data_IF_319747688352
#
_entry.id   IF_319747688352
#
_cell.length_a   1.000
_cell.length_b   1.000
_cell.length_c   1.000
_cell.angle_alpha   90.00
_cell.angle_beta   90.00
_cell.angle_gamma   90.00
#
_symmetry.space_group_name_H-M   'P 1'
#
loop_
_entity.id
_entity.type
_entity.pdbx_description
1 polymer ?
#
# COMPACT_ATOMS: atom_id res chain seq x y z
N UNK A 1 -6.79 12.86 17.03
CA UNK A 1 -5.47 13.11 16.96
C UNK A 1 -5.68 11.50 15.97
N UNK A 2 -4.53 11.26 15.33
CA UNK A 2 -4.27 10.20 14.63
C UNK A 2 -3.02 9.48 15.30
N UNK A 3 -3.22 8.27 15.95
CA UNK A 3 -2.26 7.62 16.93
C UNK A 3 -1.23 7.30 15.67
N UNK A 4 -0.04 7.95 15.62
CA UNK A 4 0.63 7.24 14.46
C UNK A 4 1.63 6.19 15.41
N UNK A 5 1.49 4.77 15.06
CA UNK A 5 2.26 3.76 15.61
C UNK A 5 4.09 3.97 15.43
N UNK A 6 4.86 4.70 16.35
CA UNK A 6 5.97 4.89 16.33
C UNK A 6 6.61 3.16 15.97
N UNK A 7 7.33 2.93 14.77
CA UNK A 7 7.43 2.17 13.95
C UNK A 7 9.27 1.90 13.82
N UNK A 8 9.49 3.44 14.17
CA UNK A 8 11.13 3.84 14.18
C UNK A 8 12.10 2.75 14.55
N UNK A 9 12.01 1.69 15.60
CA UNK A 9 12.34 0.60 15.52
C UNK A 9 12.91 -0.58 14.56
N UNK A 10 11.99 -0.31 13.71
CA UNK A 10 12.18 -1.56 12.61
C UNK A 10 12.82 -0.99 11.49
N UNK A 11 13.39 0.69 11.54
CA UNK A 11 14.02 0.97 10.60
C UNK A 11 15.26 0.72 10.33
N UNK A 12 15.79 -0.29 11.55
CA UNK A 12 17.22 -0.61 11.44
C UNK A 12 17.36 -1.50 10.01
N UNK A 13 18.76 -1.13 9.71
CA UNK A 13 19.44 -2.14 8.36
C UNK A 13 18.78 -3.63 8.40
N UNK A 14 19.42 -4.01 9.58
CA UNK A 14 19.37 -6.09 9.77
C UNK A 14 17.65 -6.11 9.77
N UNK A 15 16.87 -5.00 10.23
CA UNK A 15 15.09 -5.62 9.69
C UNK A 15 14.81 -5.19 8.00
N UNK A 16 15.28 -3.81 7.81
CA UNK A 16 15.13 -3.04 6.31
C UNK A 16 15.18 -4.18 5.29
N UNK A 17 16.30 -4.92 5.31
CA UNK A 17 16.71 -5.69 4.14
C UNK A 17 16.25 -6.81 4.07
N UNK A 18 15.48 -7.35 5.20
CA UNK A 18 14.41 -8.50 5.04
C UNK A 18 12.87 -8.29 4.46
N UNK A 19 12.71 -6.78 5.40
CA UNK A 19 11.38 -6.18 4.82
C UNK A 19 10.59 -5.81 3.96
N UNK A 20 12.34 -5.13 3.33
CA UNK A 20 12.04 -5.00 1.24
C UNK A 20 12.83 -5.09 0.81
N UNK A 21 12.06 -5.44 -0.53
CA UNK A 21 13.05 -6.22 -1.75
C UNK A 21 12.74 -5.01 -2.92
N UNK A 22 13.39 -3.72 -2.93
CA UNK A 22 12.69 -3.34 -3.82
C UNK A 22 13.25 -3.15 -5.57
N UNK A 23 12.67 -3.01 -6.37
CA UNK A 23 12.98 -3.63 -7.48
C UNK A 23 12.54 -2.31 -8.69
N UNK A 24 13.18 -1.87 -9.80
CA UNK A 24 13.56 -1.06 -10.19
C UNK A 24 12.42 -1.45 -11.89
N UNK A 25 11.60 -0.46 -12.32
CA UNK A 25 10.67 -0.70 -13.38
C UNK A 25 11.80 -0.53 -14.48
N UNK A 26 12.10 -1.79 -14.84
CA UNK A 26 12.74 -1.57 -16.64
C UNK A 26 11.72 -0.94 -17.63
N UNK A 27 11.49 0.56 -17.91
CA UNK A 27 10.82 1.45 -18.63
C UNK A 27 10.04 0.42 -19.83
N UNK A 28 9.33 0.09 -19.52
CA UNK A 28 8.29 -0.43 -20.35
C UNK A 28 7.44 0.35 -21.46
N UNK A 29 6.97 -0.08 -22.47
CA UNK A 29 5.44 1.21 -22.69
C UNK A 29 4.63 0.53 -21.88
N UNK A 30 4.31 2.12 -21.33
CA UNK A 30 2.90 2.10 -20.63
C UNK A 30 1.36 1.74 -21.36
N UNK A 31 0.45 0.59 -20.90
CA UNK A 31 -0.15 0.16 -21.32
C UNK A 31 -1.37 1.61 -21.97
N UNK A 32 -2.17 1.31 -23.26
CA UNK A 32 -3.09 2.25 -24.07
C UNK A 32 -4.00 2.40 -22.44
N UNK A 33 -4.47 3.56 -22.83
CA UNK A 33 -5.40 3.69 -21.88
C UNK A 33 -4.92 3.37 -20.18
N UNK A 34 -3.88 3.50 -20.18
CA UNK A 34 -3.30 3.80 -18.34
C UNK A 34 -3.14 5.42 -18.40
N UNK A 35 -2.66 5.84 -16.96
CA UNK A 35 -1.96 7.09 -16.94
C UNK A 35 -1.00 6.42 -15.34
N UNK A 36 0.75 7.03 -15.81
CA UNK A 36 1.41 7.16 -14.87
C UNK A 36 1.53 8.40 -13.83
N UNK A 37 1.55 8.46 -12.83
CA UNK A 37 1.74 10.32 -12.50
C UNK A 37 2.56 9.77 -11.48
N UNK A 38 3.28 10.80 -10.83
CA UNK A 38 4.10 10.81 -9.30
C UNK A 38 3.37 11.28 -8.54
N UNK A 39 3.32 11.28 -7.30
CA UNK A 39 3.24 11.70 -5.83
C UNK A 39 4.57 12.13 -4.96
N UNK A 40 4.15 13.40 -4.78
CA UNK A 40 5.60 14.23 -4.02
C UNK A 40 5.60 13.31 -2.75
N UNK A 41 6.59 13.06 -1.92
CA UNK A 41 6.45 12.90 -0.84
C UNK A 41 7.32 13.79 0.21
N UNK A 42 8.40 13.85 -0.26
CA UNK A 42 9.69 14.39 0.56
C UNK A 42 9.90 15.39 -0.75
N UNK A 43 10.90 16.72 -0.47
CA UNK A 43 11.29 17.34 -1.40
C UNK A 43 12.00 17.00 -2.82
N UNK A 44 12.96 15.93 -2.68
CA UNK A 44 13.20 14.84 -3.34
C UNK A 44 13.04 13.78 -3.72
N UNK A 45 11.83 13.16 -3.27
CA UNK A 45 11.15 11.72 -3.22
C UNK A 45 10.00 12.12 -3.70
N UNK A 46 9.43 11.09 -4.37
CA UNK A 46 8.19 10.88 -5.34
C UNK A 46 7.88 9.75 -5.37
N UNK A 47 6.46 9.36 -5.20
CA UNK A 47 6.36 7.54 -5.39
C UNK A 47 5.42 7.57 -6.83
N UNK A 48 5.85 6.82 -8.10
CA UNK A 48 5.18 6.29 -9.02
C UNK A 48 3.77 5.56 -8.86
N UNK A 49 3.00 6.06 -9.57
CA UNK A 49 1.66 5.26 -9.34
C UNK A 49 1.38 5.23 -10.80
N UNK A 50 0.54 3.61 -11.08
CA UNK A 50 -0.20 3.61 -12.39
C UNK A 50 -1.89 3.89 -12.29
N UNK A 51 -2.56 4.44 -12.76
CA UNK A 51 -3.88 3.90 -12.69
C UNK A 51 -4.68 3.71 -14.35
N UNK A 52 -5.26 2.44 -14.23
CA UNK A 52 -6.09 2.09 -15.04
C UNK A 52 -7.25 2.15 -15.08
N UNK A 53 -8.37 3.20 -15.54
CA UNK A 53 -9.52 3.84 -15.51
C UNK A 53 -10.63 3.07 -15.83
N UNK A 54 -11.56 3.10 -15.22
CA UNK A 54 -13.09 3.03 -15.86
C UNK A 54 -13.86 3.94 -15.74
N UNK A 55 -14.89 3.88 -16.04
CA UNK A 55 -16.14 5.20 -15.72
C UNK A 55 -15.78 5.61 -14.67
N UNK A 56 -15.88 7.17 -14.60
CA UNK A 56 -15.75 8.04 -13.22
C UNK A 56 -16.15 7.68 -12.27
N UNK A 57 -17.96 7.52 -12.74
CA UNK A 57 -18.76 7.10 -11.35
C UNK A 57 -18.44 5.87 -10.72
N UNK A 58 -17.88 4.96 -11.39
CA UNK A 58 -17.59 3.51 -11.18
C UNK A 58 -16.63 3.91 -9.90
N UNK A 59 -16.66 2.18 -8.61
CA UNK A 59 -15.78 2.09 -7.96
C UNK A 59 -14.10 2.43 -8.26
N UNK A 60 -13.47 3.03 -7.33
CA UNK A 60 -11.85 3.01 -7.34
C UNK A 60 -10.95 2.41 -6.15
N UNK A 61 -10.16 1.38 -6.69
CA UNK A 61 -9.41 1.06 -5.84
C UNK A 61 -7.97 1.16 -5.79
N UNK A 62 -7.60 2.26 -4.50
CA UNK A 62 -6.49 2.47 -4.64
C UNK A 62 -5.42 1.08 -4.10
N UNK A 63 -4.68 0.49 -4.47
CA UNK A 63 -3.75 -0.79 -4.06
C UNK A 63 -2.20 -0.37 -4.02
N UNK A 64 -1.89 -1.32 -2.64
CA UNK A 64 -0.69 -1.05 -2.07
C UNK A 64 -0.27 -2.89 -2.45
N UNK A 65 0.68 -2.64 -3.14
CA UNK A 65 1.08 -3.86 -3.61
C UNK A 65 1.84 -4.73 -2.98
N UNK A 66 2.30 -6.08 -2.97
CA UNK A 66 3.42 -6.70 -2.04
C UNK A 66 4.46 -6.83 -2.26
N UNK A 67 5.48 -7.58 -1.51
CA UNK A 67 7.10 -7.22 -1.60
C UNK A 67 7.14 -7.40 -2.72
N UNK A 68 8.30 -6.83 -2.75
CA UNK A 68 9.17 -7.28 -4.60
C UNK A 68 7.99 -7.17 -6.02
N UNK A 69 7.12 -6.84 -5.93
CA UNK A 69 6.33 -6.42 -6.91
C UNK A 69 6.62 -4.90 -6.54
N UNK A 70 5.85 -4.47 -8.20
CA UNK A 70 5.84 -3.23 -8.88
C UNK A 70 4.56 -2.67 -9.47
N UNK A 71 4.22 -1.55 -9.75
CA UNK A 71 2.98 -0.75 -10.30
C UNK A 71 2.96 -1.42 -11.65
N UNK A 72 3.98 -1.85 -12.57
CA UNK A 72 3.76 -2.32 -13.74
C UNK A 72 3.82 -4.27 -14.06
N UNK A 73 3.89 -4.37 -12.67
CA UNK A 73 3.04 -6.04 -12.85
C UNK A 73 1.96 -6.41 -12.87
N UNK A 74 1.36 -5.18 -13.10
CA UNK A 74 -0.61 -4.99 -13.04
C UNK A 74 -0.82 -4.63 -13.97
N UNK A 75 -0.18 -4.63 -15.02
CA UNK A 75 -0.61 -4.12 -16.69
C UNK A 75 -1.63 -4.69 -17.02
N UNK A 76 -1.27 -6.59 -16.89
CA UNK A 76 -2.16 -7.75 -17.55
C UNK A 76 -3.72 -7.48 -16.53
N UNK A 77 -3.61 -7.09 -15.27
CA UNK A 77 -4.40 -7.28 -14.05
C UNK A 77 -5.45 -6.11 -13.79
N UNK A 78 -5.07 -5.01 -13.93
CA UNK A 78 -5.37 -3.64 -13.82
C UNK A 78 -6.87 -3.72 -15.40
N UNK A 79 -6.49 -4.14 -16.78
CA UNK A 79 -7.59 -4.01 -17.66
C UNK A 79 -8.84 -5.10 -17.25
N UNK A 80 -8.29 -6.23 -16.42
CA UNK A 80 -9.78 -7.04 -15.61
C UNK A 80 -9.98 -6.38 -14.60
N UNK A 81 -10.24 -5.46 -13.91
CA UNK A 81 -10.79 -4.66 -13.01
C UNK A 81 -11.78 -3.75 -13.61
N UNK A 82 -11.21 -3.31 -15.09
CA UNK A 82 -11.73 -2.41 -15.46
C UNK A 82 -13.21 -3.14 -16.38
N UNK A 83 -12.56 -4.38 -17.19
CA UNK A 83 -13.69 -5.23 -17.44
C UNK A 83 -15.32 -5.15 -16.85
N UNK A 84 -14.95 -5.08 -15.00
CA UNK A 84 -15.53 -5.05 -14.32
C UNK A 84 -16.03 -3.82 -13.70
N UNK A 85 -16.01 -2.55 -14.29
CA UNK A 85 -16.38 -1.53 -14.06
C UNK A 85 -15.65 -0.78 -12.80
N UNK A 86 -14.09 -1.37 -12.47
CA UNK A 86 -13.65 -0.88 -11.20
C UNK A 86 -12.14 -0.25 -11.87
N UNK A 87 -12.03 0.83 -11.40
CA UNK A 87 -10.84 2.03 -11.47
C UNK A 87 -9.88 0.91 -10.96
N UNK A 88 -8.26 0.96 -11.55
CA UNK A 88 -7.17 0.45 -10.18
C UNK A 88 -6.10 1.15 -10.29
N UNK A 89 -5.44 1.90 -9.34
CA UNK A 89 -4.84 2.87 -8.82
C UNK A 89 -3.71 2.06 -7.98
N UNK A 90 -2.76 1.68 -9.07
CA UNK A 90 -0.96 0.91 -8.09
C UNK A 90 -0.65 1.60 -7.12
N UNK A 91 0.56 2.00 -6.31
CA UNK A 91 1.44 2.85 -5.91
C UNK A 91 2.34 2.29 -5.63
N UNK A 92 3.26 2.47 -6.07
CA UNK A 92 4.66 1.89 -5.45
C UNK A 92 5.34 2.75 -4.58
N UNK A 93 6.48 1.72 -3.91
CA UNK A 93 6.58 2.35 -2.31
C UNK A 93 7.94 2.94 -3.12
N UNK A 94 8.68 3.66 -1.91
CA UNK A 94 10.12 4.16 -2.77
C UNK A 94 11.08 3.31 -2.77
N UNK A 95 11.81 3.78 -3.60
CA UNK A 95 12.49 2.62 -4.01
C UNK A 95 12.57 1.64 -5.30
N UNK A 96 11.02 1.05 -5.28
CA UNK A 96 10.25 0.72 -5.72
C UNK A 96 9.92 1.03 -7.38
N UNK A 97 9.89 0.34 -8.42
CA UNK A 97 8.83 0.75 -9.56
C UNK A 97 9.78 2.44 -10.30
N UNK A 98 8.88 3.43 -10.30
CA UNK A 98 9.68 4.71 -11.21
C UNK A 98 9.97 5.55 -9.66
N UNK A 99 9.08 4.47 -8.10
CA UNK A 99 9.93 5.76 -7.16
C UNK A 99 10.82 5.65 -6.94
N UNK A 100 11.16 7.01 -5.93
CA UNK A 100 12.52 7.52 -5.82
C UNK A 100 12.87 6.86 -4.45
N UNK A 101 13.66 7.90 -3.77
CA UNK A 101 14.50 7.49 -2.67
C UNK A 101 14.65 5.83 -1.87
N UNK A 102 14.66 6.02 -0.45
CA UNK A 102 14.99 4.03 0.01
C UNK A 102 13.76 4.08 0.57
N UNK A 103 13.04 2.65 0.87
CA UNK A 103 12.22 2.66 1.33
C UNK A 103 12.59 2.17 3.26
N UNK A 104 12.20 2.84 4.55
CA UNK A 104 12.06 2.21 5.70
C UNK A 104 10.36 1.87 6.01
N UNK A 105 10.23 1.39 7.36
CA UNK A 105 9.07 1.19 8.00
C UNK A 105 8.40 2.28 7.93
N UNK A 106 8.89 3.53 8.48
CA UNK A 106 8.14 4.62 9.06
C UNK A 106 7.91 5.57 8.05
N UNK A 107 8.60 5.33 7.05
CA UNK A 107 8.14 6.20 5.72
C UNK A 107 7.26 5.26 4.93
N UNK A 108 6.96 4.12 5.19
CA UNK A 108 5.36 3.59 4.24
C UNK A 108 4.54 3.41 5.00
N UNK A 109 4.13 3.73 6.11
CA UNK A 109 3.03 4.20 6.88
C UNK A 109 2.81 6.31 6.70
N UNK A 110 4.25 6.71 6.75
CA UNK A 110 4.09 8.01 6.20
C UNK A 110 3.70 8.59 4.90
N UNK A 111 4.26 8.15 4.10
CA UNK A 111 3.50 8.10 2.54
C UNK A 111 2.38 7.46 2.62
N UNK A 112 2.06 6.43 3.00
CA UNK A 112 0.50 6.11 2.29
C UNK A 112 -0.48 6.85 2.71
N UNK A 113 -0.17 8.11 4.12
CA UNK A 113 -1.38 9.03 4.21
C UNK A 113 -1.16 10.06 3.40
N UNK A 114 -0.03 10.37 2.76
CA UNK A 114 0.38 11.46 1.51
C UNK A 114 -0.70 10.61 0.40
N UNK A 115 0.05 9.63 0.42
CA UNK A 115 -0.61 8.81 -1.25
C UNK A 115 -2.09 9.10 -1.40
N UNK A 116 -2.68 8.74 -0.26
CA UNK A 116 -4.19 8.33 0.03
C UNK A 116 -4.48 9.88 -0.11
N UNK A 117 -4.20 11.05 0.27
CA UNK A 117 -4.37 12.60 0.31
C UNK A 117 -4.61 13.06 -1.33
N UNK A 118 -3.31 12.68 -1.87
CA UNK A 118 -2.66 13.29 -3.07
C UNK A 118 -3.98 12.30 -4.19
N UNK A 119 -4.05 11.54 -4.11
CA UNK A 119 -4.88 10.26 -4.98
C UNK A 119 -6.04 10.80 -4.84
N UNK A 120 -6.84 10.80 -3.62
CA UNK A 120 -8.03 11.38 -3.17
C UNK A 120 -8.29 12.76 -4.16
N UNK A 121 -7.09 13.32 -4.19
CA UNK A 121 -7.54 15.02 -4.75
C UNK A 121 -7.31 15.07 -6.36
N UNK A 122 -6.41 13.82 -6.69
CA UNK A 122 -6.38 14.15 -7.79
C UNK A 122 -7.30 12.96 -8.46
N UNK A 123 -8.29 12.48 -8.05
CA UNK A 123 -9.57 11.82 -8.22
C UNK A 123 -10.58 12.96 -8.40
N UNK A 124 -10.92 14.08 -7.48
CA UNK A 124 -11.76 14.66 -7.04
C UNK A 124 -11.80 15.26 -8.34
N UNK A 125 -10.07 16.47 -8.36
CA UNK A 125 -9.68 17.00 -9.89
C UNK A 125 -10.01 16.32 -11.03
N UNK A 126 -10.61 14.81 -11.40
CA UNK A 126 -10.87 14.43 -12.33
C UNK A 126 -12.33 14.01 -12.40
N UNK A 127 -12.93 14.43 -11.68
CA UNK A 127 -14.31 14.67 -11.77
C UNK A 127 -14.61 13.21 -11.55
N UNK A 128 -14.07 12.32 -10.85
CA UNK A 128 -14.35 10.84 -10.18
C UNK A 128 -15.04 10.50 -9.39
N UNK A 129 -16.32 10.48 -9.00
CA UNK A 129 -16.86 10.14 -7.61
C UNK A 129 -17.32 9.09 -7.19
N UNK A 130 -16.77 8.09 -8.15
CA UNK A 130 -17.13 6.69 -7.33
C UNK A 130 -16.63 6.47 -6.07
N UNK A 131 -17.05 4.83 -5.13
CA UNK A 131 -16.33 4.84 -4.06
C UNK A 131 -14.86 4.28 -3.94
N UNK A 132 -14.63 5.01 -3.53
CA UNK A 132 -13.08 4.52 -2.72
C UNK A 132 -12.79 3.28 -2.17
N UNK A 133 -12.01 1.93 -2.45
CA UNK A 133 -12.03 0.93 -1.77
C UNK A 133 -10.39 0.67 -1.64
N UNK A 134 -9.57 0.84 -0.84
CA UNK A 134 -8.52 0.59 -0.34
C UNK A 134 -8.21 -1.08 -0.29
N UNK A 135 -7.05 -1.32 -1.02
CA UNK A 135 -6.97 -2.21 -0.81
C UNK A 135 -5.15 -2.92 -0.91
N UNK A 136 -4.99 -4.10 -0.58
CA UNK A 136 -3.51 -4.36 0.07
C UNK A 136 -3.16 -5.56 0.21
N UNK A 137 -2.09 -5.74 -0.21
CA UNK A 137 -1.56 -7.52 -0.21
C UNK A 137 0.16 -7.45 0.02
N UNK A 138 0.00 -8.65 1.11
CA UNK A 138 1.21 -8.64 2.01
C UNK A 138 1.51 -8.11 2.10
N UNK A 139 3.09 -7.10 2.50
CA UNK A 139 3.14 -5.92 3.09
C UNK A 139 2.56 -4.65 2.87
N UNK A 140 1.75 -4.70 1.30
CA UNK A 140 0.58 -3.72 1.11
C UNK A 140 -0.49 -3.96 2.36
N UNK A 141 -0.56 -4.49 3.16
CA UNK A 141 -1.98 -5.09 3.79
C UNK A 141 -1.40 -4.29 4.93
N UNK A 142 -0.28 -3.17 5.28
CA UNK A 142 0.08 -2.63 6.09
C UNK A 142 -0.31 -1.06 6.46
N UNK A 143 0.08 -0.24 4.68
CA UNK A 143 -0.43 1.05 4.23
C UNK A 143 -2.18 0.85 4.49
N UNK A 144 -2.43 -0.13 3.89
CA UNK A 144 -3.71 -0.28 3.73
C UNK A 144 -4.65 -0.13 5.11
N UNK A 145 -4.47 -1.14 5.93
CA UNK A 145 -5.00 -0.86 7.31
C UNK A 145 -4.28 0.37 7.81
N UNK A 146 -3.78 1.17 7.54
CA UNK A 146 -3.01 2.43 8.23
C UNK A 146 -4.08 3.66 7.42
N UNK A 147 -4.26 3.52 6.35
CA UNK A 147 -5.62 4.86 5.56
C UNK A 147 -6.63 4.24 6.41
N UNK A 148 -6.95 2.98 6.04
CA UNK A 148 -8.59 2.49 6.62
C UNK A 148 -8.85 2.67 8.37
N UNK A 149 -7.99 2.59 9.18
CA UNK A 149 -8.07 2.99 10.50
C UNK A 149 -7.80 4.45 10.63
N UNK A 150 -6.87 4.99 9.81
CA UNK A 150 -7.10 6.87 9.87
C UNK A 150 -8.56 7.16 9.21
N UNK A 151 -8.75 7.09 7.99
CA UNK A 151 -9.55 8.12 7.43
C UNK A 151 -10.92 7.38 7.03
N UNK A 152 -11.82 6.41 8.07
CA UNK A 152 -12.84 5.42 7.84
C UNK A 152 -14.17 6.43 7.26
N UNK A 153 -13.65 7.74 6.82
CA UNK A 153 -15.40 8.41 6.92
C UNK A 153 -15.11 8.75 5.30
N UNK A 154 -13.87 8.36 4.61
CA UNK A 154 -13.26 9.06 3.51
C UNK A 154 -13.45 7.75 2.73
N UNK A 155 -13.24 6.96 3.35
CA UNK A 155 -13.44 5.07 2.24
C UNK A 155 -14.79 4.66 2.40
N UNK A 156 -15.04 3.66 1.21
CA UNK A 156 -16.37 2.78 1.60
C UNK A 156 -15.87 1.35 1.66
N UNK A 157 -14.42 0.99 1.73
CA UNK A 157 -14.37 -0.47 1.76
C UNK A 157 -12.81 -0.51 1.82
N UNK A 158 -12.55 -2.03 2.32
CA UNK A 158 -11.05 -2.42 2.75
C UNK A 158 -10.98 -4.17 2.25
N UNK A 159 -9.98 -4.06 1.24
CA UNK A 159 -9.71 -5.95 0.33
C UNK A 159 -8.13 -5.72 1.27
N UNK A 160 -7.89 -6.90 2.13
CA UNK A 160 -6.62 -7.54 2.17
C UNK A 160 -6.48 -9.00 1.67
N UNK A 161 -5.32 -8.93 0.98
CA UNK A 161 -4.50 -10.39 0.27
C UNK A 161 -3.60 -10.96 1.02
N UNK A 162 -3.68 -11.97 1.59
CA UNK A 162 -2.23 -12.39 2.24
C UNK A 162 -1.51 -11.84 3.15
N UNK A 163 -2.74 -11.12 3.54
CA UNK A 163 -2.27 -10.04 5.21
C UNK A 163 -1.88 -10.34 6.13
N UNK A 164 -0.85 -10.02 7.13
CA UNK A 164 -0.37 -10.34 8.05
C UNK A 164 -0.69 -9.57 9.10
N UNK A 165 -0.91 -10.38 10.64
CA UNK A 165 -1.97 -9.94 11.45
C UNK A 165 -0.58 -9.29 12.72
N UNK A 166 0.03 -9.62 12.60
CA UNK A 166 1.85 -9.50 13.73
C UNK A 166 3.15 -9.30 13.25
N UNK A 167 3.56 -8.17 13.39
CA UNK A 167 4.60 -7.65 13.01
C UNK A 167 5.98 -8.88 13.21
N UNK A 168 6.24 -9.41 14.40
CA UNK A 168 7.00 -9.95 14.74
C UNK A 168 7.44 -11.52 14.52
N UNK A 169 6.30 -12.24 14.76
CA UNK A 169 6.22 -13.53 13.81
C UNK A 169 6.30 -13.61 12.32
N UNK A 170 6.02 -12.17 11.66
CA UNK A 170 6.18 -11.88 9.93
C UNK A 170 7.75 -11.89 10.31
N UNK A 171 8.21 -11.15 10.89
CA UNK A 171 9.57 -10.78 10.87
C UNK A 171 11.14 -12.07 11.00
N UNK A 172 10.64 -12.70 12.27
CA UNK A 172 10.82 -13.95 12.43
C UNK A 172 10.78 -14.77 11.70
N UNK A 173 10.28 -15.33 10.73
CA UNK A 173 9.72 -16.01 9.57
C UNK A 173 10.76 -15.51 8.49
N UNK A 174 10.68 -14.26 8.16
CA UNK A 174 11.57 -13.60 7.49
C UNK A 174 13.31 -13.50 7.70
N UNK A 175 13.77 -13.89 8.89
CA UNK A 175 14.77 -14.67 9.49
C UNK A 175 15.85 -13.31 10.32
N UNK A 176 14.55 -12.27 10.87
CA UNK A 176 14.80 -11.30 11.45
C UNK A 176 14.92 -11.65 12.91
N UNK A 177 16.58 -11.81 13.96
CA UNK A 177 16.04 -12.13 15.10
C UNK A 177 15.57 -10.87 15.92
N UNK A 178 14.05 -11.00 16.54
CA UNK A 178 13.69 -10.12 16.52
C UNK A 178 14.34 -9.46 18.30
N UNK A 179 14.44 -10.49 19.09
CA UNK A 179 14.54 -10.74 20.21
C UNK A 179 15.86 -10.17 20.29
N UNK A 180 17.04 -10.58 19.62
CA UNK A 180 18.44 -9.93 19.74
C UNK A 180 18.63 -8.23 19.36
N UNK A 181 17.19 -7.89 18.37
CA UNK A 181 17.40 -6.45 18.11
C UNK A 181 16.57 -5.84 18.62
N UNK A 182 15.94 -6.44 20.11
CA UNK A 182 15.22 -5.70 21.29
C UNK A 182 13.68 -5.37 20.50
N UNK A 183 13.30 -6.06 19.47
CA UNK A 183 11.90 -5.57 18.70
C UNK A 183 10.69 -6.28 19.65
N UNK A 184 9.82 -6.08 19.66
CA UNK A 184 8.41 -6.21 20.30
C UNK A 184 7.31 -6.28 19.61
N UNK A 185 6.59 -6.27 19.67
CA UNK A 185 5.16 -6.25 18.72
C UNK A 185 4.66 -4.89 19.03
N UNK A 186 4.84 -4.07 20.20
CA UNK A 186 4.52 -2.56 20.41
C UNK A 186 5.45 -1.90 19.45
N UNK A 187 6.79 -2.53 18.75
CA UNK A 187 7.07 -1.14 17.94
C UNK A 187 6.40 -1.89 16.64
N UNK A 188 5.46 -2.89 16.19
CA UNK A 188 5.38 -3.06 15.30
C UNK A 188 4.22 -2.20 14.19
N UNK A 189 3.90 -2.63 13.48
CA UNK A 189 2.43 -2.22 12.67
C UNK A 189 1.42 -1.60 12.60
N UNK A 190 0.54 -2.84 14.20
CA UNK A 190 -0.01 -3.08 15.11
C UNK A 190 -1.63 -3.51 13.74
N UNK A 191 -1.68 -4.20 12.99
CA UNK A 191 -2.12 -4.20 12.12
C UNK A 191 -3.27 -5.31 13.25
N UNK A 192 -3.28 -5.90 13.58
CA UNK A 192 -4.29 -6.73 14.18
C UNK A 192 -5.06 -6.04 15.39
N UNK A 193 -4.35 -4.46 15.87
CA UNK A 193 -5.46 -3.43 16.45
C UNK A 193 -6.10 -2.70 15.59
N UNK A 194 -5.29 -2.55 14.33
CA UNK A 194 -6.39 -1.47 13.39
C UNK A 194 -7.22 -2.10 12.55
N UNK A 195 -7.34 -3.90 12.19
CA UNK A 195 -8.82 -4.04 11.82
C UNK A 195 -9.60 -4.65 13.09
N UNK A 196 -9.63 -4.19 13.98
CA UNK A 196 -10.52 -4.69 14.89
C UNK A 196 -11.55 -3.47 15.29
N UNK A 197 -10.65 -2.02 14.58
CA UNK A 197 -11.19 -0.71 15.21
C UNK A 197 -12.38 0.04 13.72
N UNK A 198 -11.66 -0.86 12.76
CA UNK A 198 -12.05 -0.70 11.37
C UNK A 198 -14.00 -1.29 11.16
N UNK A 199 -14.98 0.09 10.89
CA UNK A 199 -16.14 -0.26 10.80
C UNK A 199 -16.80 -0.38 9.52
N UNK A 200 -15.98 -0.59 8.52
CA UNK A 200 -16.08 -0.36 6.62
C UNK A 200 -16.37 -1.96 6.50
N UNK A 201 -16.98 -2.25 5.44
CA UNK A 201 -17.19 -3.37 4.63
C UNK A 201 -15.80 -4.02 4.01
N UNK A 202 -15.52 -5.07 4.77
CA UNK A 202 -13.63 -5.86 4.52
C UNK A 202 -13.96 -6.93 3.77
N UNK A 203 -13.31 -7.15 2.80
CA UNK A 203 -12.88 -8.32 2.50
C UNK A 203 -11.59 -9.13 2.38
N UNK A 204 -11.25 -10.51 3.24
CA UNK A 204 -10.70 -11.11 3.27
C UNK A 204 -9.96 -11.95 2.18
N UNK A 205 -8.95 -12.10 1.70
CA UNK A 205 -8.57 -13.23 0.36
C UNK A 205 -7.52 -13.63 1.48
N UNK A 206 -7.29 -15.25 1.42
CA UNK A 206 -5.92 -15.60 2.31
C UNK A 206 -6.07 -17.06 1.81
N UNK A 207 -4.96 -17.37 1.40
CA UNK A 207 -4.65 -18.83 0.48
C UNK A 207 -4.70 -19.62 1.58
N UNK A 208 -4.92 -20.98 1.62
CA UNK A 208 -5.18 -21.99 2.77
C UNK A 208 -3.96 -22.36 3.45
N UNK A 209 -2.76 -22.47 2.82
CA UNK A 209 -1.47 -23.18 3.30
C UNK A 209 -0.57 -21.60 3.12
N UNK A 210 -1.15 -20.43 3.74
CA UNK A 210 -0.29 -19.29 3.49
C UNK A 210 -0.17 -18.77 5.05
#
# INVERSE_FOLDING_TARGET
MISCCDVSALDQPEVLKYLFHPRKDHVQAVPQDTVDFFIPVEKEVQLGARFYPADPEEPHILFFHGNGEIASDYDAIGPVYNNYGISFLVVDYRGYGQSTGLPTASNLLSDAHTAFREVRCWLEGQGRTGLIIIMGRSLGSVPALEICSSYQNEIDGLILDSGFARTVPLLNRLGVATETLGISEADGFANFGKIRDIGKPTLIIHGQND
#
